data_IF_309202601083
#
_entry.id   IF_309202601083
#
_cell.length_a   1.000
_cell.length_b   1.000
_cell.length_c   1.000
_cell.angle_alpha   90.00
_cell.angle_beta   90.00
_cell.angle_gamma   90.00
#
_symmetry.space_group_name_H-M   'P 1'
#
loop_
_entity.id
_entity.type
_entity.pdbx_description
1 polymer ?
#
# COMPACT_ATOMS: atom_id res chain seq x y z
N UNK A 1 5.23 12.15 -9.04
CA UNK A 1 5.34 10.04 -9.45
C UNK A 1 4.96 10.12 -10.67
N UNK A 2 6.05 9.24 -11.04
CA UNK A 2 5.89 8.20 -12.13
C UNK A 2 5.43 7.25 -12.62
N UNK A 3 5.52 6.25 -13.31
CA UNK A 3 4.83 4.82 -13.36
C UNK A 3 5.97 4.06 -12.64
N UNK A 4 7.22 4.32 -12.67
CA UNK A 4 8.40 3.65 -12.54
C UNK A 4 8.69 3.66 -10.77
N UNK A 5 8.55 4.95 -10.64
CA UNK A 5 8.16 4.79 -8.77
C UNK A 5 7.55 4.96 -7.89
N UNK A 6 6.11 4.49 -8.95
CA UNK A 6 4.72 4.09 -8.09
C UNK A 6 4.99 2.30 -8.43
N UNK A 7 5.60 1.42 -8.65
CA UNK A 7 5.83 0.04 -9.16
C UNK A 7 6.85 0.19 -7.93
N UNK A 8 7.77 1.00 -7.85
CA UNK A 8 9.07 0.40 -6.69
C UNK A 8 8.34 0.35 -5.40
N UNK A 9 7.56 1.71 -5.29
CA UNK A 9 6.50 1.66 -4.10
C UNK A 9 6.11 0.54 -4.22
N UNK A 10 4.97 0.03 -4.39
CA UNK A 10 4.37 -1.03 -4.76
C UNK A 10 4.67 -2.07 -4.45
N UNK A 11 6.34 -2.38 -5.43
CA UNK A 11 7.02 -3.90 -4.64
C UNK A 11 7.41 -3.47 -3.17
N UNK A 12 8.10 -3.00 -2.60
CA UNK A 12 8.42 -2.21 -1.51
C UNK A 12 7.35 -2.84 -0.56
N UNK A 13 6.13 -2.09 -0.92
CA UNK A 13 4.89 -2.54 0.36
C UNK A 13 4.37 -3.56 -0.46
N UNK A 14 4.64 -4.66 -0.95
CA UNK A 14 4.50 -6.20 -0.44
C UNK A 14 5.66 -6.92 -0.58
N UNK A 15 6.52 -6.65 -0.28
CA UNK A 15 7.54 -6.83 0.55
C UNK A 15 7.55 -6.89 2.31
N UNK A 16 7.34 -5.64 2.60
CA UNK A 16 7.45 -5.22 4.07
C UNK A 16 5.85 -5.53 4.36
N UNK A 17 4.57 -5.45 3.95
CA UNK A 17 3.22 -5.42 4.54
C UNK A 17 3.34 -7.25 5.06
N UNK A 18 2.57 -7.04 6.34
CA UNK A 18 2.74 -8.36 7.22
C UNK A 18 1.30 -8.20 7.85
N UNK A 19 0.30 -9.14 8.06
CA UNK A 19 -0.98 -9.41 8.72
C UNK A 19 -1.57 -8.58 9.79
N UNK A 20 -0.19 -8.53 10.23
CA UNK A 20 -0.12 -8.08 12.10
C UNK A 20 0.15 -6.05 11.83
N UNK A 21 0.38 -6.01 10.51
CA UNK A 21 0.99 -4.08 10.25
C UNK A 21 -0.18 -3.41 10.10
N UNK A 22 0.26 -2.27 11.15
CA UNK A 22 -0.84 -1.04 11.63
C UNK A 22 -0.46 -0.34 10.05
N UNK A 23 -1.42 0.79 9.77
CA UNK A 23 -1.66 1.64 8.44
C UNK A 23 -0.37 2.38 8.52
N UNK A 24 0.17 3.22 9.93
CA UNK A 24 1.09 3.94 10.20
C UNK A 24 2.58 3.21 10.17
N UNK A 25 2.43 2.25 10.43
CA UNK A 25 3.40 1.20 10.21
C UNK A 25 4.04 1.19 9.19
N UNK A 26 3.30 0.68 8.13
CA UNK A 26 3.64 0.35 6.63
C UNK A 26 4.12 1.75 6.04
N UNK A 27 2.86 2.53 6.34
CA UNK A 27 3.63 4.05 5.64
C UNK A 27 4.97 4.37 6.33
N UNK A 28 5.32 3.99 7.57
CA UNK A 28 6.71 4.64 7.91
C UNK A 28 7.14 3.39 6.95
N UNK A 29 7.57 2.96 7.17
CA UNK A 29 8.32 1.18 6.12
C UNK A 29 8.82 1.55 5.06
N UNK A 30 7.68 1.79 4.18
CA UNK A 30 7.69 2.53 2.68
C UNK A 30 8.18 3.75 2.33
N UNK A 31 8.47 4.54 3.24
CA UNK A 31 8.95 6.09 3.85
C UNK A 31 10.80 5.77 3.97
N UNK A 32 10.67 4.72 4.51
CA UNK A 32 12.16 4.28 4.85
C UNK A 32 13.22 3.97 3.33
N UNK A 33 12.53 3.49 2.74
CA UNK A 33 13.27 3.50 1.39
C UNK A 33 12.86 4.12 0.55
N UNK A 34 11.56 5.26 0.53
CA UNK A 34 11.06 6.37 -0.36
C UNK A 34 10.62 7.41 0.25
N UNK A 35 11.70 7.81 0.94
CA UNK A 35 11.62 9.22 1.86
C UNK A 35 10.87 10.40 0.98
N UNK A 36 10.89 10.40 -0.48
CA UNK A 36 10.05 11.02 -1.39
C UNK A 36 8.87 11.41 -1.05
N UNK A 37 8.05 9.99 -0.76
CA UNK A 37 6.54 9.45 -1.32
C UNK A 37 5.62 10.12 -0.51
N UNK A 38 4.92 10.63 -0.59
CA UNK A 38 3.38 11.12 -0.12
C UNK A 38 3.09 10.42 0.42
N UNK A 39 2.31 10.46 1.46
CA UNK A 39 1.26 9.99 1.83
C UNK A 39 0.00 9.03 0.73
N UNK A 40 -0.04 10.34 0.12
CA UNK A 40 -1.00 10.21 -0.99
C UNK A 40 -0.63 9.18 -2.17
N UNK A 41 0.86 9.06 -2.93
CA UNK A 41 1.07 8.28 -3.42
C UNK A 41 1.45 7.05 -2.60
N UNK A 42 1.97 6.54 -1.63
CA UNK A 42 2.07 5.31 -0.94
C UNK A 42 1.10 4.66 -0.46
N UNK A 43 -0.14 5.63 -0.76
CA UNK A 43 -1.84 4.60 -1.04
C UNK A 43 -2.16 4.30 -1.99
N UNK A 44 -2.12 5.07 -3.35
CA UNK A 44 -1.81 5.02 -4.65
C UNK A 44 -1.07 3.51 -4.98
N UNK A 45 -0.03 3.36 -4.44
CA UNK A 45 0.71 2.23 -4.93
C UNK A 45 0.40 1.04 -4.07
N UNK A 46 -0.14 1.15 -2.90
CA UNK A 46 -0.87 0.26 -2.44
C UNK A 46 -2.08 -0.33 -3.08
N UNK A 47 -2.96 0.15 -3.62
CA UNK A 47 -3.80 0.14 -5.10
C UNK A 47 -3.24 -0.38 -5.39
N UNK A 48 -2.56 0.33 -6.25
CA UNK A 48 -1.46 -0.21 -7.53
C UNK A 48 -1.08 -1.83 -7.18
N UNK A 49 -0.73 -2.14 -6.49
CA UNK A 49 0.02 -3.35 -5.83
C UNK A 49 -1.51 -4.20 -5.75
N UNK A 50 -2.47 -3.88 -5.04
CA UNK A 50 -3.52 -4.86 -5.06
C UNK A 50 -3.99 -5.38 -6.62
N UNK A 51 -4.52 -4.01 -7.68
CA UNK A 51 -4.81 -4.53 -8.58
C UNK A 51 -3.92 -5.28 -9.60
N UNK A 52 -2.52 -5.03 -9.44
CA UNK A 52 -1.88 -5.96 -10.67
C UNK A 52 -1.17 -7.04 -9.76
N UNK A 53 -1.58 -7.30 -8.68
CA UNK A 53 -1.28 -8.71 -7.70
C UNK A 53 -3.00 -9.62 -7.89
N UNK A 54 -3.52 -8.70 -7.99
CA UNK A 54 -4.98 -9.66 -8.09
C UNK A 54 -5.40 -11.12 -8.60
N UNK A 55 -4.90 -10.68 -10.06
CA UNK A 55 -4.45 -12.42 -10.53
C UNK A 55 -3.15 -13.19 -10.18
N UNK A 56 -2.65 -13.01 -8.85
CA UNK A 56 -1.45 -13.53 -8.67
C UNK A 56 -1.62 -14.39 -7.04
N UNK A 57 -2.16 -13.34 -6.48
CA UNK A 57 -2.42 -14.22 -4.78
C UNK A 57 -3.11 -13.39 -4.22
N UNK A 58 -4.69 -13.74 -4.28
CA UNK A 58 -6.01 -13.93 -3.60
C UNK A 58 -5.93 -13.24 -1.87
N UNK A 59 -4.41 -14.00 -1.25
CA UNK A 59 -4.76 -14.18 0.23
C UNK A 59 -4.22 -12.22 0.60
N UNK A 60 -3.22 -11.95 -0.27
CA UNK A 60 -2.38 -10.39 -0.26
C UNK A 60 -3.69 -9.48 -0.73
N UNK A 61 -4.22 -9.80 -1.99
CA UNK A 61 -5.08 -8.83 -1.80
C UNK A 61 -6.21 -8.26 -1.40
N UNK A 62 -6.77 -9.68 -0.27
CA UNK A 62 -7.87 -9.31 0.45
C UNK A 62 -7.05 -8.76 1.77
N UNK A 63 -6.32 -8.91 2.41
CA UNK A 63 -5.60 -7.88 3.26
C UNK A 63 -5.68 -6.18 2.88
N UNK A 64 -5.16 -6.05 2.13
CA UNK A 64 -4.98 -4.70 1.05
C UNK A 64 -6.72 -4.10 0.98
N UNK A 65 -7.16 -4.76 0.25
CA UNK A 65 -8.89 -4.34 0.33
C UNK A 65 -9.52 -3.57 1.77
N UNK A 66 -9.22 -5.14 2.71
CA UNK A 66 -10.20 -4.58 4.09
C UNK A 66 -9.03 -3.37 4.31
N UNK A 67 -7.88 -3.06 4.44
CA UNK A 67 -7.07 -1.70 4.95
C UNK A 67 -7.32 -0.84 3.98
N UNK A 68 -7.86 -0.80 2.90
CA UNK A 68 -8.34 0.47 2.13
C UNK A 68 -9.92 0.74 2.60
N UNK A 69 -10.65 -0.10 2.70
CA UNK A 69 -11.52 0.33 3.09
C UNK A 69 -11.69 0.87 4.62
N UNK A 70 -10.93 0.29 5.35
CA UNK A 70 -11.08 1.09 6.45
C UNK A 70 -10.88 2.65 6.37
N UNK A 71 -9.46 2.91 5.98
CA UNK A 71 -8.98 4.42 5.68
C UNK A 71 -9.86 5.01 5.34
N UNK A 72 -10.97 4.55 4.40
CA UNK A 72 -12.21 5.21 3.55
C UNK A 72 -13.42 5.49 4.78
N UNK A 73 -13.51 4.74 5.52
CA UNK A 73 -14.59 5.28 6.48
C UNK A 73 -14.16 6.12 7.35
N UNK A 74 -12.77 6.10 8.36
CA UNK A 74 -12.29 6.97 9.12
C UNK A 74 -12.52 8.35 8.48
N UNK A 75 -12.23 8.69 6.97
CA UNK A 75 -12.31 10.01 6.51
C UNK A 75 -13.91 10.68 6.23
N UNK A 76 -14.65 10.21 7.36
CA UNK A 76 -16.31 10.95 7.43
C UNK A 76 -16.94 10.62 8.50
N UNK A 77 -16.06 12.08 9.30
CA UNK A 77 -16.82 12.40 10.80
C UNK A 77 -15.77 13.96 10.86
#
# INVERSE_FOLDING_TARGET
MNADEMQAVADTLMRVVTPDMAPKQLIKAARKEHPNASKKDIARAAFFSIITNAEADHGKARNLQAFAIAERVDGTS
#
